data_IF_280286685782
#
_entry.id   IF_280286685782
#
_cell.length_a   1.000
_cell.length_b   1.000
_cell.length_c   1.000
_cell.angle_alpha   90.00
_cell.angle_beta   90.00
_cell.angle_gamma   90.00
#
_symmetry.space_group_name_H-M   'P 1'
#
loop_
_entity.id
_entity.type
_entity.pdbx_description
1 polymer ?
#
# COMPACT_ATOMS: atom_id res chain seq x y z
N UNK A 1 -17.70 41.04 15.77
CA UNK A 1 -17.15 39.29 15.53
C UNK A 1 -17.32 38.89 14.57
N UNK A 2 -16.47 38.16 14.03
CA UNK A 2 -14.92 37.79 13.72
C UNK A 2 -14.95 37.03 12.38
N UNK A 3 -13.84 37.14 11.51
CA UNK A 3 -12.89 36.69 10.65
C UNK A 3 -13.43 36.48 9.43
N UNK A 4 -12.93 37.58 8.24
CA UNK A 4 -12.79 37.21 6.97
C UNK A 4 -12.21 35.86 6.70
N UNK A 5 -11.89 35.18 6.51
CA UNK A 5 -11.56 33.79 6.09
C UNK A 5 -10.85 34.19 4.66
N UNK A 6 -9.16 34.09 4.91
CA UNK A 6 -8.33 34.14 3.67
C UNK A 6 -8.72 33.27 2.60
N UNK A 7 -9.08 33.38 1.24
CA UNK A 7 -8.66 32.82 0.43
C UNK A 7 -7.02 32.21 -0.44
N UNK A 8 -6.74 31.12 0.28
CA UNK A 8 -5.94 30.67 0.07
C UNK A 8 -5.72 30.17 -1.30
N UNK A 9 -4.38 31.10 -1.97
CA UNK A 9 -3.81 30.98 -3.38
C UNK A 9 -3.04 29.95 -3.26
N UNK A 10 -3.22 28.85 -4.38
CA UNK A 10 -2.25 27.95 -4.53
C UNK A 10 -1.20 28.33 -5.79
N UNK A 11 -0.37 28.77 -5.03
CA UNK A 11 0.36 29.25 -6.32
C UNK A 11 1.35 28.45 -6.65
N UNK A 12 1.54 27.55 -7.67
CA UNK A 12 2.87 26.43 -8.48
C UNK A 12 3.96 27.10 -8.47
N UNK A 13 4.82 26.97 -7.35
CA UNK A 13 6.03 27.51 -7.32
C UNK A 13 7.01 26.24 -8.72
N UNK A 14 7.17 26.67 -9.97
CA UNK A 14 7.79 26.13 -10.97
C UNK A 14 9.10 26.54 -10.77
N UNK A 15 10.11 25.53 -9.56
CA UNK A 15 11.33 25.77 -9.82
C UNK A 15 12.35 25.58 -10.81
N UNK A 16 12.49 26.59 -11.70
CA UNK A 16 13.58 26.60 -13.04
C UNK A 16 14.85 26.14 -12.44
N UNK A 17 15.20 25.15 -13.45
CA UNK A 17 16.71 24.60 -13.08
C UNK A 17 17.46 25.24 -13.17
N UNK A 18 18.55 26.01 -12.70
CA UNK A 18 20.01 26.59 -12.72
C UNK A 18 20.94 25.43 -12.98
N UNK A 19 21.58 25.02 -14.15
CA UNK A 19 22.73 24.09 -14.77
C UNK A 19 23.48 24.12 -13.58
N UNK A 20 24.04 23.67 -12.97
CA UNK A 20 25.55 23.23 -12.16
C UNK A 20 26.24 22.42 -13.40
N UNK A 21 27.22 22.59 -14.05
CA UNK A 21 27.91 21.68 -14.70
C UNK A 21 29.00 20.34 -14.06
N UNK A 22 28.04 19.48 -13.33
CA UNK A 22 28.96 19.11 -12.42
C UNK A 22 29.62 17.53 -13.54
N UNK A 23 30.95 17.50 -13.06
CA UNK A 23 31.38 16.17 -14.00
C UNK A 23 30.66 14.85 -14.09
N UNK A 24 30.09 14.55 -15.19
CA UNK A 24 29.77 13.18 -15.79
C UNK A 24 30.55 12.17 -14.85
N UNK A 25 30.07 11.89 -13.76
CA UNK A 25 30.96 10.99 -13.10
C UNK A 25 30.12 9.89 -13.47
N UNK A 26 30.78 8.58 -13.96
CA UNK A 26 30.72 7.12 -14.03
C UNK A 26 29.79 6.18 -13.11
N UNK A 27 29.04 6.69 -12.36
CA UNK A 27 28.19 6.64 -11.11
C UNK A 27 26.31 6.13 -11.90
N UNK A 28 25.76 7.14 -12.89
CA UNK A 28 24.84 6.46 -13.59
C UNK A 28 24.48 5.03 -14.17
N UNK A 29 25.43 4.47 -14.37
CA UNK A 29 25.33 3.28 -14.38
C UNK A 29 25.02 2.63 -13.38
N UNK A 30 25.25 2.29 -12.02
CA UNK A 30 25.15 1.28 -10.74
C UNK A 30 23.65 1.61 -10.81
N UNK A 31 23.51 2.87 -10.55
CA UNK A 31 21.61 3.66 -10.14
C UNK A 31 21.06 3.08 -10.91
N UNK A 32 20.86 3.32 -12.59
CA UNK A 32 20.28 3.05 -13.57
C UNK A 32 20.22 1.33 -13.61
N UNK A 33 21.32 0.71 -13.08
CA UNK A 33 20.95 -1.06 -13.04
C UNK A 33 20.10 -1.59 -11.68
N UNK A 34 20.51 -0.21 -10.99
CA UNK A 34 19.42 -0.91 -9.84
C UNK A 34 18.36 -0.68 -9.71
N UNK A 35 17.93 0.63 -10.76
CA UNK A 35 16.55 1.16 -10.82
C UNK A 35 15.99 0.00 -11.91
N UNK A 36 16.60 -0.21 -12.89
CA UNK A 36 15.94 -1.41 -13.86
C UNK A 36 16.02 -2.68 -13.94
N UNK A 37 17.03 -3.21 -13.04
CA UNK A 37 17.21 -4.86 -12.73
C UNK A 37 16.82 -4.81 -11.15
N UNK A 38 15.16 -4.27 -11.11
CA UNK A 38 13.92 -4.62 -9.69
C UNK A 38 13.37 -5.47 -9.88
N UNK A 39 12.64 -5.91 -8.82
CA UNK A 39 11.99 -7.14 -9.34
C UNK A 39 10.08 -6.68 -9.03
N UNK A 40 9.43 -7.24 -9.88
CA UNK A 40 8.00 -6.57 -10.17
C UNK A 40 6.96 -7.91 -9.85
N UNK A 41 6.19 -7.76 -9.21
CA UNK A 41 5.39 -8.75 -8.17
C UNK A 41 3.66 -8.02 -8.87
N UNK A 42 3.30 -9.57 -9.03
CA UNK A 42 1.64 -9.40 -9.37
C UNK A 42 1.10 -10.17 -8.13
N UNK A 43 0.06 -9.70 -7.63
CA UNK A 43 -1.08 -10.64 -7.04
C UNK A 43 -2.47 -10.16 -7.33
N UNK A 44 -3.45 -11.72 -7.57
CA UNK A 44 -4.51 -10.98 -8.31
C UNK A 44 -5.22 -11.88 -7.19
N UNK A 45 -6.42 -11.69 -6.62
CA UNK A 45 -7.13 -12.66 -5.54
C UNK A 45 -8.35 -12.07 -5.99
N UNK A 46 -9.40 -13.25 -6.62
CA UNK A 46 -11.00 -12.89 -5.97
C UNK A 46 -11.48 -13.98 -4.97
N UNK A 47 -12.56 -13.18 -4.35
CA UNK A 47 -12.75 -13.51 -3.40
C UNK A 47 -14.54 -13.49 -4.02
N UNK A 48 -14.91 -14.73 -3.18
CA UNK A 48 -16.80 -14.92 -3.15
C UNK A 48 -17.10 -15.37 -1.45
N UNK A 49 -17.66 -14.27 -1.01
CA UNK A 49 -18.12 -14.64 0.51
C UNK A 49 -19.35 -14.78 0.73
N UNK A 50 -20.02 -15.60 1.57
CA UNK A 50 -21.75 -15.45 1.79
C UNK A 50 -21.10 -15.68 3.62
N UNK A 51 -22.43 -14.79 4.03
CA UNK A 51 -22.55 -14.97 5.34
C UNK A 51 -23.83 -14.84 5.41
N UNK A 52 -24.56 -15.78 6.76
CA UNK A 52 -25.73 -16.11 7.01
C UNK A 52 -25.68 -15.46 8.77
N UNK A 53 -26.21 -14.54 9.00
CA UNK A 53 -26.12 -14.13 10.69
C UNK A 53 -27.35 -13.99 11.23
N UNK A 54 -27.85 -14.08 12.11
CA UNK A 54 -29.04 -13.78 12.98
C UNK A 54 -29.29 -12.83 13.52
N UNK A 55 -30.12 -11.76 13.09
CA UNK A 55 -30.39 -10.61 13.67
C UNK A 55 -30.17 -8.94 12.40
N UNK A 56 -29.94 -9.25 11.34
CA UNK A 56 -29.83 -9.26 10.05
C UNK A 56 -31.13 -9.40 9.35
N UNK A 57 -31.39 -8.39 8.61
CA UNK A 57 -32.79 -8.12 7.52
C UNK A 57 -32.56 -9.42 6.53
N UNK A 58 -31.41 -9.40 6.02
CA UNK A 58 -30.95 -9.77 4.81
C UNK A 58 -29.50 -11.07 4.99
N UNK A 59 -28.95 -11.96 4.31
CA UNK A 59 -27.53 -12.45 4.35
C UNK A 59 -26.78 -11.74 3.31
N UNK A 60 -25.45 -11.68 3.59
CA UNK A 60 -24.88 -11.12 2.86
C UNK A 60 -24.19 -12.23 2.02
N UNK A 61 -23.66 -11.29 0.93
CA UNK A 61 -23.21 -11.98 -0.44
C UNK A 61 -21.56 -10.85 -0.82
N UNK A 62 -20.97 -11.34 -0.54
CA UNK A 62 -19.90 -10.38 -1.52
C UNK A 62 -18.75 -10.92 -2.29
N UNK A 63 -18.89 -10.16 -4.00
CA UNK A 63 -17.76 -11.04 -4.97
C UNK A 63 -16.71 -9.51 -5.26
N UNK A 64 -15.39 -9.73 -4.60
CA UNK A 64 -14.12 -8.98 -4.73
C UNK A 64 -13.35 -9.81 -5.55
N UNK A 65 -12.62 -8.64 -6.00
CA UNK A 65 -11.25 -8.90 -6.50
C UNK A 65 -10.17 -8.21 -5.91
N UNK A 66 -9.31 -8.30 -5.59
CA UNK A 66 -7.99 -7.81 -5.48
C UNK A 66 -6.50 -7.81 -6.51
N UNK A 67 -6.17 -6.81 -6.79
CA UNK A 67 -4.94 -6.83 -7.61
C UNK A 67 -3.91 -5.80 -6.58
N UNK A 68 -2.73 -6.32 -6.53
CA UNK A 68 -1.50 -5.53 -6.27
C UNK A 68 -0.45 -5.65 -7.53
N UNK A 69 0.36 -4.36 -7.73
CA UNK A 69 1.43 -4.07 -8.47
C UNK A 69 2.36 -3.80 -7.52
N UNK A 70 3.66 -4.52 -7.33
CA UNK A 70 4.66 -3.72 -6.63
C UNK A 70 5.90 -4.13 -7.56
N UNK A 71 6.86 -2.84 -7.16
CA UNK A 71 8.26 -2.89 -7.74
C UNK A 71 9.01 -2.76 -6.66
N UNK A 72 10.20 -3.56 -6.63
CA UNK A 72 11.10 -3.49 -5.78
C UNK A 72 12.08 -3.48 -6.43
N UNK A 73 13.12 -2.41 -5.97
CA UNK A 73 14.37 -1.64 -6.90
C UNK A 73 15.50 -3.09 -6.58
N UNK A 74 16.50 -3.43 -7.37
CA UNK A 74 18.19 -3.97 -6.89
C UNK A 74 19.01 -2.97 -5.63
N UNK A 75 19.43 -3.49 -5.58
CA UNK A 75 20.54 -3.11 -4.40
C UNK A 75 21.62 -1.90 -4.95
N UNK A 76 21.66 -0.80 -4.34
CA UNK A 76 22.84 0.84 -4.57
C UNK A 76 23.15 0.99 -3.28
N UNK A 77 24.65 0.48 -3.07
CA UNK A 77 25.24 0.51 -2.39
C UNK A 77 24.78 0.08 -0.85
N UNK A 78 24.04 -1.09 -1.13
CA UNK A 78 23.59 -1.54 0.36
C UNK A 78 21.70 -0.74 0.33
N UNK A 79 21.39 0.24 -0.64
CA UNK A 79 19.95 0.43 -0.38
C UNK A 79 19.11 -0.06 -1.30
N UNK A 80 17.67 -0.08 -1.31
CA UNK A 80 16.65 -1.03 -2.03
C UNK A 80 15.41 0.29 -1.23
N UNK A 81 14.82 0.00 -2.59
CA UNK A 81 13.25 0.78 -2.53
C UNK A 81 12.03 -0.06 -3.18
N UNK A 82 10.74 -0.18 -2.24
CA UNK A 82 9.74 -1.22 -2.69
C UNK A 82 8.61 0.09 -2.64
N UNK A 83 7.86 0.34 -3.47
CA UNK A 83 6.07 0.39 -3.69
C UNK A 83 5.96 -0.93 -4.28
N UNK A 84 4.10 -0.81 -3.53
CA UNK A 84 3.05 -1.83 -3.93
C UNK A 84 1.98 -0.99 -3.32
N UNK A 85 1.22 -0.68 -5.31
CA UNK A 85 -0.48 -0.53 -5.06
C UNK A 85 -1.29 -1.70 -5.04
N UNK A 86 -1.97 -1.37 -4.10
CA UNK A 86 -3.65 -2.34 -4.24
C UNK A 86 -4.68 -1.51 -4.67
N UNK A 87 -5.54 -2.69 -4.84
CA UNK A 87 -6.80 -2.06 -5.29
C UNK A 87 -7.33 -3.02 -5.16
N UNK A 88 -8.52 -2.98 -4.72
CA UNK A 88 -9.87 -3.58 -4.22
C UNK A 88 -11.16 -3.35 -5.40
N UNK A 89 -11.81 -4.04 -5.61
CA UNK A 89 -12.88 -3.98 -6.24
C UNK A 89 -14.19 -4.97 -6.37
N UNK A 90 -15.25 -4.68 -6.12
CA UNK A 90 -16.36 -5.76 -6.23
C UNK A 90 -16.58 -5.83 -7.73
N UNK A 91 -17.52 -7.06 -7.94
CA UNK A 91 -17.91 -7.58 -9.52
C UNK A 91 -18.90 -8.58 -9.25
N UNK A 92 -20.09 -7.71 -10.07
CA UNK A 92 -21.30 -7.95 -10.03
C UNK A 92 -22.15 -7.26 -9.78
N UNK A 93 -22.33 -6.18 -9.02
CA UNK A 93 -22.63 -5.03 -8.83
C UNK A 93 -24.01 -5.41 -8.25
N UNK A 94 -24.08 -6.06 -7.08
CA UNK A 94 -25.43 -6.12 -6.10
C UNK A 94 -25.03 -5.74 -4.72
N UNK A 95 -23.54 -5.35 -4.31
CA UNK A 95 -23.47 -4.59 -3.29
C UNK A 95 -24.30 -5.38 -1.89
N UNK A 96 -24.77 -6.77 -2.00
CA UNK A 96 -25.32 -7.28 -0.82
C UNK A 96 -24.52 -7.58 0.38
N UNK A 97 -23.96 -6.78 0.89
CA UNK A 97 -23.17 -7.38 1.97
C UNK A 97 -22.41 -5.70 2.98
N UNK A 98 -22.44 -5.42 4.30
CA UNK A 98 -21.50 -3.93 4.60
C UNK A 98 -20.42 -4.05 4.22
N UNK A 99 -19.48 -3.37 3.74
CA UNK A 99 -18.75 -3.17 4.11
C UNK A 99 -17.60 -2.31 4.80
N UNK A 100 -18.52 -2.10 5.70
CA UNK A 100 -18.56 -1.00 6.47
C UNK A 100 -18.66 0.95 5.79
N UNK A 101 -18.39 0.62 4.85
CA UNK A 101 -18.28 2.38 4.08
C UNK A 101 -19.53 2.48 3.05
N UNK A 102 -19.83 1.59 2.39
CA UNK A 102 -20.79 1.17 1.58
C UNK A 102 -22.40 1.90 2.38
N UNK A 103 -22.58 1.67 3.75
CA UNK A 103 -23.80 2.19 4.66
C UNK A 103 -24.70 1.01 4.40
N UNK A 104 -24.37 -0.21 4.15
CA UNK A 104 -25.30 -1.27 3.51
C UNK A 104 -25.62 -1.93 5.17
N UNK A 105 -25.95 -1.45 6.11
CA UNK A 105 -26.51 -1.72 7.88
C UNK A 105 -26.98 -3.13 7.62
N UNK A 106 -28.13 -2.95 6.32
CA UNK A 106 -29.24 -4.18 6.83
C UNK A 106 -29.01 -5.96 6.72
N UNK A 107 -27.05 -6.03 5.94
CA UNK A 107 -26.78 -7.02 6.16
C UNK A 107 -25.46 -7.16 7.41
N UNK A 108 -24.86 -8.58 7.29
CA UNK A 108 -24.08 -8.72 7.87
C UNK A 108 -22.52 -8.18 7.17
N UNK A 109 -21.79 -8.30 8.00
CA UNK A 109 -20.44 -7.43 8.32
C UNK A 109 -19.33 -8.32 7.07
N UNK A 110 -19.01 -7.96 5.95
CA UNK A 110 -18.05 -8.11 4.81
C UNK A 110 -16.96 -6.82 4.37
N UNK A 111 -16.10 -6.78 5.72
CA UNK A 111 -15.20 -5.20 5.39
C UNK A 111 -14.19 -5.39 4.67
N UNK A 112 -14.46 -5.89 3.33
CA UNK A 112 -13.41 -5.62 2.45
C UNK A 112 -13.75 -4.51 1.41
N UNK A 113 -14.04 -3.86 1.75
CA UNK A 113 -14.52 -2.24 1.18
C UNK A 113 -13.88 -1.89 -0.56
N UNK A 114 -13.93 -1.73 -1.77
CA UNK A 114 -13.51 -1.13 -2.53
C UNK A 114 -13.16 -0.04 -2.51
N UNK A 115 -11.72 -0.10 -2.81
CA UNK A 115 -10.52 1.29 -2.82
C UNK A 115 -9.34 1.15 -3.75
N UNK A 116 -8.45 2.09 -3.99
CA UNK A 116 -7.07 1.70 -4.63
C UNK A 116 -6.21 2.68 -3.53
N UNK A 117 -5.15 1.95 -3.19
CA UNK A 117 -4.27 2.50 -2.24
C UNK A 117 -2.92 2.00 -2.29
N UNK A 118 -1.80 2.91 -1.65
CA UNK A 118 -0.32 2.49 -1.53
C UNK A 118 -0.56 1.56 -0.45
N UNK A 119 0.09 0.52 -0.69
CA UNK A 119 -0.23 -0.54 0.63
C UNK A 119 1.47 -1.04 0.84
N UNK A 120 2.29 -0.46 0.13
CA UNK A 120 4.10 -0.59 1.10
C UNK A 120 4.83 0.16 0.27
N UNK A 121 5.35 1.28 0.62
CA UNK A 121 6.59 1.96 0.64
C UNK A 121 7.59 2.38 1.43
N UNK A 122 8.54 1.35 0.84
CA UNK A 122 9.66 1.40 2.37
C UNK A 122 10.91 1.34 1.40
N UNK A 123 11.87 1.60 2.57
CA UNK A 123 13.41 2.00 1.68
C UNK A 123 14.18 1.08 3.33
N UNK A 124 15.21 -0.46 2.44
CA UNK A 124 15.84 -1.19 2.51
C UNK A 124 17.18 -0.80 2.83
N UNK A 125 18.29 -1.17 4.02
CA UNK A 125 19.44 -0.99 4.27
C UNK A 125 20.09 -1.84 4.99
N UNK A 126 21.11 -2.74 3.82
CA UNK A 126 22.15 -3.84 3.72
C UNK A 126 23.37 -3.60 4.26
N UNK A 127 24.05 -2.63 4.62
CA UNK A 127 25.14 -1.95 4.61
C UNK A 127 25.62 -2.46 5.94
N UNK A 128 25.12 -3.25 6.71
CA UNK A 128 25.28 -3.41 8.27
C UNK A 128 25.81 -5.57 7.81
N UNK A 129 26.45 -5.76 8.50
CA UNK A 129 26.73 -7.34 8.87
C UNK A 129 25.79 -7.61 9.53
N UNK A 130 24.97 -8.56 9.18
CA UNK A 130 23.69 -9.36 9.84
C UNK A 130 22.42 -8.59 9.70
N UNK A 131 22.52 -7.36 9.49
CA UNK A 131 21.77 -6.50 9.65
C UNK A 131 20.56 -5.88 8.60
N UNK A 132 19.54 -5.32 8.48
CA UNK A 132 18.34 -4.97 7.90
C UNK A 132 17.71 -3.51 8.22
N UNK A 133 18.20 -2.87 8.03
CA UNK A 133 16.82 -1.62 8.16
C UNK A 133 16.04 -1.24 7.44
N UNK A 134 14.31 -1.31 7.64
CA UNK A 134 13.20 -1.04 7.27
C UNK A 134 12.81 -0.19 7.50
N UNK A 135 12.49 1.10 6.35
CA UNK A 135 12.31 2.39 6.80
C UNK A 135 11.00 2.34 6.05
N UNK A 136 9.31 3.15 6.91
CA UNK A 136 8.51 3.24 5.49
C UNK A 136 7.36 2.52 6.24
N UNK A 137 6.49 2.47 5.33
CA UNK A 137 5.25 1.74 5.06
C UNK A 137 5.80 0.19 5.09
N UNK A 138 5.57 -0.73 5.86
CA UNK A 138 6.03 -2.17 5.10
C UNK A 138 5.14 -3.03 5.96
N UNK A 139 4.91 -4.46 5.27
CA UNK A 139 4.14 -5.72 6.16
C UNK A 139 4.92 -6.23 7.27
N UNK A 140 4.63 -6.27 8.26
CA UNK A 140 5.06 -6.43 9.60
C UNK A 140 3.99 -7.63 10.56
N UNK A 141 5.17 -8.66 10.85
CA UNK A 141 4.56 -10.09 11.00
C UNK A 141 5.68 -10.33 12.58
N UNK A 142 5.45 -10.14 14.01
CA UNK A 142 5.76 -10.98 14.85
C UNK A 142 5.39 -12.19 14.96
N UNK A 143 6.24 -13.67 15.82
CA UNK A 143 5.50 -14.46 16.56
C UNK A 143 4.14 -15.18 15.65
N UNK A 144 4.33 -15.61 14.37
CA UNK A 144 3.59 -16.05 13.46
C UNK A 144 2.18 -15.30 13.46
N UNK A 145 2.36 -13.85 13.60
CA UNK A 145 0.84 -12.84 13.75
C UNK A 145 0.05 -12.63 15.06
N UNK A 146 0.74 -13.47 16.12
CA UNK A 146 0.26 -13.57 17.36
C UNK A 146 -0.12 -12.07 18.40
N UNK A 147 1.09 -10.96 17.91
CA UNK A 147 1.21 -9.80 18.28
C UNK A 147 0.61 -8.83 17.64
N UNK A 148 1.25 -8.56 16.31
CA UNK A 148 1.32 -7.61 15.11
C UNK A 148 1.52 -9.02 13.64
N UNK A 149 0.68 -8.30 12.85
CA UNK A 149 -0.10 -9.12 11.70
C UNK A 149 -0.37 -8.28 10.91
N UNK A 150 -0.50 -8.82 9.75
CA UNK A 150 -1.28 -8.26 7.80
C UNK A 150 -2.26 -8.75 7.97
N UNK A 151 -3.37 -9.30 9.06
CA UNK A 151 -4.36 -9.51 8.64
C UNK A 151 -4.90 -10.25 7.00
N UNK A 152 -3.80 -11.31 6.64
CA UNK A 152 -3.98 -11.87 5.26
C UNK A 152 -5.48 -12.30 5.19
N UNK A 153 -6.27 -12.65 6.17
CA UNK A 153 -7.78 -12.99 5.96
C UNK A 153 -8.71 -12.17 5.17
N UNK A 154 -8.27 -10.87 5.10
CA UNK A 154 -9.00 -10.06 4.48
C UNK A 154 -9.01 -9.75 3.24
N UNK A 155 -9.54 -9.08 2.30
CA UNK A 155 -8.93 -8.44 0.63
C UNK A 155 -7.88 -7.42 1.25
N UNK A 156 -7.75 -6.69 1.84
CA UNK A 156 -6.95 -5.55 2.40
C UNK A 156 -5.62 -6.06 3.53
N UNK A 157 -4.88 -6.09 3.09
CA UNK A 157 -3.73 -6.68 4.45
C UNK A 157 -3.61 -5.22 5.48
N UNK A 158 -3.46 -5.51 6.47
CA UNK A 158 -2.61 -4.32 7.23
C UNK A 158 -1.27 -3.89 7.09
N UNK A 159 -0.93 -3.02 6.72
CA UNK A 159 0.04 -2.69 6.99
C UNK A 159 0.67 -1.51 8.27
N UNK A 160 2.00 -1.17 8.33
CA UNK A 160 2.52 -0.52 9.58
C UNK A 160 3.50 0.62 8.67
N UNK A 161 3.64 1.84 9.16
CA UNK A 161 4.32 2.48 9.31
C UNK A 161 5.27 2.68 10.09
N UNK A 162 6.49 2.59 9.83
CA UNK A 162 7.81 2.49 11.00
C UNK A 162 9.28 1.82 10.41
N UNK A 163 10.08 1.84 11.62
CA UNK A 163 11.32 0.91 11.46
C UNK A 163 11.47 0.14 11.71
N UNK A 164 12.08 -1.04 11.02
CA UNK A 164 12.08 -2.42 11.47
C UNK A 164 13.80 -2.75 11.37
N UNK A 165 14.47 -3.29 12.64
CA UNK A 165 15.81 -3.70 12.66
C UNK A 165 15.32 -5.31 12.33
N UNK A 166 15.91 -6.12 11.86
CA UNK A 166 16.23 -7.72 11.18
C UNK A 166 17.21 -8.14 10.92
#
# INVERSE_FOLDING_TARGET
MKYASQAIVASLVMLMSTSALVPAMAQDDDLAKALTEGDISLDVRYRYETVEQDGFANDATASTLRTKLGYKTGSFYGFAGLVEIENVAEIGNDDDYNSTTNGNGAYPVVADPSGTEINQAALFYTGFDNTTLIGGRQKIQFDNQRFVGAVGFRQNDQTFDGVTVK
#
